data_IF_457398269651
#
_entry.id   IF_457398269651
#
_cell.length_a   1.000
_cell.length_b   1.000
_cell.length_c   1.000
_cell.angle_alpha   90.00
_cell.angle_beta   90.00
_cell.angle_gamma   90.00
#
_symmetry.space_group_name_H-M   'P 1'
#
loop_
_entity.id
_entity.type
_entity.pdbx_description
1 polymer ?
#
# COMPACT_ATOMS: atom_id res chain seq x y z
N UNK A 1 -22.84 -12.74 -64.86
CA UNK A 1 -22.33 -11.63 -64.01
C UNK A 1 -21.94 -12.03 -62.29
N UNK A 2 -20.76 -12.68 -62.28
CA UNK A 2 -20.25 -13.39 -61.02
C UNK A 2 -20.29 -11.76 -59.80
N UNK A 3 -20.82 -12.16 -58.70
CA UNK A 3 -20.30 -10.50 -57.89
C UNK A 3 -19.01 -11.41 -57.44
N UNK A 4 -18.13 -11.09 -56.98
CA UNK A 4 -17.18 -11.20 -55.76
C UNK A 4 -17.09 -10.82 -54.64
N UNK A 5 -17.93 -11.14 -53.76
CA UNK A 5 -17.75 -10.37 -52.36
C UNK A 5 -16.20 -10.46 -51.91
N UNK A 6 -15.46 -9.50 -51.79
CA UNK A 6 -14.27 -9.22 -50.97
C UNK A 6 -14.47 -8.67 -49.43
N UNK A 7 -14.20 -9.96 -48.83
CA UNK A 7 -14.48 -9.82 -47.37
C UNK A 7 -12.98 -9.01 -46.91
N UNK A 8 -12.66 -7.41 -46.85
CA UNK A 8 -12.09 -7.13 -46.21
C UNK A 8 -11.93 -7.33 -44.18
N UNK A 9 -11.39 -8.11 -43.91
CA UNK A 9 -10.56 -8.59 -42.72
C UNK A 9 -9.73 -7.28 -42.24
N UNK A 10 -10.91 -6.40 -41.41
CA UNK A 10 -10.10 -5.53 -40.79
C UNK A 10 -9.70 -5.55 -39.58
N UNK A 11 -8.56 -6.11 -39.23
CA UNK A 11 -7.69 -6.33 -38.17
C UNK A 11 -6.88 -4.70 -37.75
N UNK A 12 -8.00 -4.87 -36.47
CA UNK A 12 -8.08 -3.70 -35.77
C UNK A 12 -6.72 -4.01 -34.90
N UNK A 13 -5.48 -3.29 -35.66
CA UNK A 13 -4.22 -3.06 -35.03
C UNK A 13 -4.41 -2.41 -33.39
N UNK A 14 -4.81 -3.16 -32.42
CA UNK A 14 -5.10 -2.97 -30.67
C UNK A 14 -3.60 -2.15 -30.73
N UNK A 15 -3.41 -1.12 -30.26
CA UNK A 15 -1.92 -0.19 -30.31
C UNK A 15 -1.69 -1.34 -28.57
N UNK A 16 -0.81 -2.42 -28.39
CA UNK A 16 -0.21 -3.17 -27.45
C UNK A 16 0.73 -1.73 -27.14
N UNK A 17 1.28 -0.92 -25.87
CA UNK A 17 1.94 -0.07 -25.48
C UNK A 17 3.07 -1.54 -25.30
N UNK A 18 3.96 -2.06 -25.74
CA UNK A 18 5.13 -2.98 -25.72
C UNK A 18 5.60 -2.50 -24.27
N UNK A 19 5.37 -2.51 -23.18
CA UNK A 19 5.72 -2.81 -22.29
C UNK A 19 6.61 -4.02 -22.23
N UNK A 20 7.74 -4.20 -22.09
CA UNK A 20 8.32 -4.98 -22.55
C UNK A 20 8.61 -6.06 -21.33
N UNK A 21 7.55 -6.71 -20.39
CA UNK A 21 7.81 -7.35 -19.79
C UNK A 21 8.22 -8.91 -20.24
N UNK A 22 9.03 -9.55 -19.84
CA UNK A 22 9.86 -11.41 -19.99
C UNK A 22 9.08 -11.97 -19.47
N UNK A 23 8.05 -12.25 -20.18
CA UNK A 23 7.25 -13.43 -20.02
C UNK A 23 7.91 -14.35 -20.06
N UNK A 24 8.00 -16.08 -19.71
CA UNK A 24 8.36 -17.25 -20.45
C UNK A 24 6.88 -17.77 -20.94
N UNK A 25 7.05 -18.73 -22.20
CA UNK A 25 6.16 -18.95 -22.86
C UNK A 25 4.96 -19.99 -22.00
N UNK A 26 5.40 -20.29 -20.67
CA UNK A 26 4.31 -20.85 -19.88
C UNK A 26 3.67 -19.38 -19.38
N UNK A 27 3.89 -18.56 -18.51
CA UNK A 27 3.58 -17.32 -18.47
C UNK A 27 2.42 -16.81 -18.91
N UNK A 28 3.07 -17.14 -20.45
CA UNK A 28 1.77 -16.69 -21.70
C UNK A 28 0.89 -17.44 -21.81
N UNK A 29 0.90 -18.80 -22.15
CA UNK A 29 0.10 -19.83 -22.14
C UNK A 29 -0.84 -19.56 -21.02
N UNK A 30 -0.19 -19.32 -19.70
CA UNK A 30 -1.03 -18.94 -18.88
C UNK A 30 -2.43 -18.10 -18.71
N UNK A 31 -1.87 -16.94 -19.17
CA UNK A 31 -2.72 -15.66 -19.63
C UNK A 31 -3.78 -15.66 -20.86
N UNK A 32 -3.37 -16.73 -21.28
CA UNK A 32 -3.97 -16.70 -23.07
C UNK A 32 -5.35 -17.78 -22.44
N UNK A 33 -5.24 -18.52 -21.31
CA UNK A 33 -6.11 -19.55 -21.01
C UNK A 33 -7.05 -18.94 -19.81
N UNK A 34 -6.53 -17.97 -19.08
CA UNK A 34 -7.35 -17.37 -17.93
C UNK A 34 -7.52 -16.16 -17.62
N UNK A 35 -8.05 -15.69 -19.25
CA UNK A 35 -8.89 -14.27 -19.09
C UNK A 35 -10.43 -13.99 -19.09
N UNK A 36 -11.28 -12.96 -18.25
CA UNK A 36 -10.68 -12.33 -17.32
C UNK A 36 -9.93 -12.90 -16.14
N UNK A 37 -9.01 -11.64 -15.67
CA UNK A 37 -8.34 -12.35 -14.08
C UNK A 37 -9.92 -12.17 -13.27
N UNK A 38 -10.67 -12.63 -12.12
CA UNK A 38 -11.71 -12.20 -11.58
C UNK A 38 -10.68 -11.51 -10.15
N UNK A 39 -10.85 -10.37 -9.86
CA UNK A 39 -10.25 -9.10 -8.55
C UNK A 39 -11.01 -9.06 -7.75
N UNK A 40 -10.93 -9.49 -6.18
CA UNK A 40 -12.18 -8.30 -5.59
C UNK A 40 -12.02 -7.57 -5.25
N UNK A 41 -13.37 -6.82 -5.05
CA UNK A 41 -13.12 -5.46 -4.94
C UNK A 41 -14.07 -5.00 -3.90
N UNK A 42 -13.79 -4.22 -2.84
CA UNK A 42 -14.30 -3.92 -1.20
C UNK A 42 -15.51 -3.28 -1.82
N UNK A 43 -16.75 -3.02 -0.91
CA UNK A 43 -17.60 -2.25 -1.76
C UNK A 43 -17.29 -0.57 -0.79
N UNK A 44 -16.68 -0.38 -0.13
CA UNK A 44 -16.12 0.61 0.56
C UNK A 44 -15.04 0.65 1.69
N UNK A 45 -13.74 0.68 1.03
CA UNK A 45 -12.47 1.24 1.84
C UNK A 45 -11.54 2.43 0.97
N UNK A 46 -12.46 3.52 1.20
CA UNK A 46 -11.88 4.68 0.35
C UNK A 46 -10.68 5.17 1.02
N UNK A 47 -9.36 5.67 0.26
CA UNK A 47 -8.98 5.95 -0.81
C UNK A 47 -8.96 4.47 -1.57
N UNK A 48 -8.73 3.40 -1.42
CA UNK A 48 -7.81 2.34 -1.84
C UNK A 48 -8.68 1.61 -2.54
N UNK A 49 -9.85 0.83 -2.32
CA UNK A 49 -10.64 0.42 -2.61
C UNK A 49 -11.73 0.20 -2.48
N UNK A 50 -12.93 0.74 -2.97
CA UNK A 50 -14.19 0.87 -2.96
C UNK A 50 -15.02 0.83 -4.30
N UNK A 51 -16.55 1.25 -4.25
CA UNK A 51 -17.37 1.40 -5.18
C UNK A 51 -17.88 2.93 -5.00
N UNK A 52 -18.21 3.49 -6.43
CA UNK A 52 -18.82 4.68 -6.60
C UNK A 52 -19.61 4.47 -7.57
N UNK A 53 -21.01 4.50 -7.43
CA UNK A 53 -22.14 4.04 -9.02
C UNK A 53 -21.87 2.85 -8.65
N UNK A 54 -21.77 1.87 -7.97
CA UNK A 54 -21.23 0.67 -8.63
C UNK A 54 -20.13 0.56 -9.88
N UNK A 55 -18.84 1.79 -9.78
CA UNK A 55 -17.93 1.24 -10.68
C UNK A 55 -17.02 1.31 -10.02
N UNK A 56 -16.10 0.12 -9.57
CA UNK A 56 -14.67 0.41 -8.90
C UNK A 56 -14.01 1.23 -9.07
N UNK A 57 -13.54 2.05 -8.14
CA UNK A 57 -12.40 3.12 -7.94
C UNK A 57 -11.47 2.75 -6.75
N UNK A 58 -10.61 3.21 -6.69
CA UNK A 58 -9.30 3.71 -5.52
C UNK A 58 -8.12 3.02 -6.22
N UNK A 59 -7.01 3.75 -5.28
CA UNK A 59 -5.38 3.33 -5.41
C UNK A 59 -5.51 1.96 -6.17
N UNK A 60 -5.91 0.98 -5.62
CA UNK A 60 -5.48 -0.28 -5.41
C UNK A 60 -6.43 -0.64 -7.15
N UNK A 61 -7.22 -0.37 -7.40
CA UNK A 61 -7.78 -1.03 -8.69
C UNK A 61 -7.32 -0.05 -10.14
N UNK A 62 -6.68 1.16 -9.83
CA UNK A 62 -5.87 2.05 -10.49
C UNK A 62 -4.50 1.10 -10.56
N UNK A 63 -4.15 0.83 -9.81
CA UNK A 63 -2.83 0.41 -9.85
C UNK A 63 -3.44 -1.06 -10.43
N UNK A 64 -4.15 -2.16 -10.04
CA UNK A 64 -4.40 -3.29 -10.82
C UNK A 64 -4.48 -3.05 -12.57
N UNK A 65 -5.36 -1.64 -12.75
CA UNK A 65 -5.53 -1.54 -13.97
C UNK A 65 -4.33 -1.24 -14.75
N UNK A 66 -3.25 -0.78 -13.92
CA UNK A 66 -2.05 -0.16 -14.68
C UNK A 66 -0.93 -1.28 -15.15
N UNK A 67 -1.27 -2.68 -13.80
CA UNK A 67 -0.73 -3.83 -14.34
C UNK A 67 -1.27 -4.35 -15.67
N UNK A 68 -2.32 -4.61 -15.81
CA UNK A 68 -3.80 -4.88 -16.56
C UNK A 68 -2.88 -4.43 -17.81
N UNK A 69 -3.09 -3.49 -18.02
CA UNK A 69 -2.42 -2.62 -19.19
C UNK A 69 -1.15 -2.91 -19.55
N UNK A 70 -0.41 -2.98 -18.70
CA UNK A 70 1.23 -3.40 -19.13
C UNK A 70 1.01 -5.18 -19.32
N UNK A 71 -0.04 -5.93 -18.91
CA UNK A 71 0.50 -7.53 -19.60
C UNK A 71 -0.26 -7.58 -20.25
N UNK A 72 -1.51 -6.26 -20.93
CA UNK A 72 -2.01 -6.41 -22.10
C UNK A 72 -3.05 -7.74 -21.99
N UNK A 73 -3.84 -7.43 -20.83
CA UNK A 73 -4.98 -8.88 -20.05
C UNK A 73 -6.23 -8.11 -19.68
N UNK A 74 -7.57 -8.61 -19.56
CA UNK A 74 -8.59 -8.28 -19.26
C UNK A 74 -8.44 -8.43 -17.54
N UNK A 75 -9.47 -7.53 -16.83
CA UNK A 75 -10.00 -8.26 -15.44
C UNK A 75 -10.98 -7.46 -15.63
N UNK A 76 -11.52 -8.70 -14.21
CA UNK A 76 -12.98 -8.34 -13.93
C UNK A 76 -13.33 -8.23 -12.40
N UNK A 77 -13.82 -7.46 -11.99
CA UNK A 77 -13.64 -6.93 -10.15
C UNK A 77 -15.38 -7.61 -10.10
N UNK A 78 -15.12 -8.52 -8.89
CA UNK A 78 -15.66 -8.69 -8.23
C UNK A 78 -16.74 -8.07 -6.73
N UNK A 79 -17.23 -7.33 -6.90
CA UNK A 79 -18.29 -6.93 -5.96
C UNK A 79 -18.92 -7.50 -4.59
N UNK A 80 -19.39 -7.09 -3.68
CA UNK A 80 -20.53 -7.21 -2.80
C UNK A 80 -20.04 -8.90 -1.64
N UNK A 81 -19.32 -9.99 -2.09
CA UNK A 81 -19.27 -10.16 -0.99
C UNK A 81 -18.07 -10.15 0.09
N UNK A 82 -18.41 -9.78 1.16
CA UNK A 82 -17.86 -9.74 2.43
C UNK A 82 -16.29 -10.27 2.71
N UNK A 83 -15.31 -9.34 3.44
CA UNK A 83 -13.88 -9.52 3.27
C UNK A 83 -13.22 -11.46 3.78
N UNK A 84 -14.21 -11.86 4.53
CA UNK A 84 -14.25 -13.38 4.40
C UNK A 84 -14.88 -14.51 3.68
N UNK A 85 -15.87 -13.94 2.70
CA UNK A 85 -15.97 -14.33 1.45
C UNK A 85 -15.07 -14.93 0.95
N UNK A 86 -14.10 -13.12 0.39
CA UNK A 86 -13.59 -13.39 -0.51
C UNK A 86 -12.15 -14.22 -0.27
N UNK A 87 -11.66 -14.48 1.12
CA UNK A 87 -10.62 -15.31 1.70
C UNK A 87 -10.85 -16.70 1.02
N UNK A 88 -12.50 -17.18 1.12
CA UNK A 88 -12.79 -18.39 1.09
C UNK A 88 -13.05 -18.99 -0.50
N UNK A 89 -13.39 -17.24 -1.70
CA UNK A 89 -13.47 -17.39 -2.49
C UNK A 89 -12.35 -17.17 -3.44
N UNK A 90 -10.99 -17.29 -3.00
CA UNK A 90 -9.62 -17.49 -3.18
C UNK A 90 -8.94 -18.49 -2.90
N UNK A 91 -9.52 -19.34 -1.72
CA UNK A 91 -9.06 -20.88 -1.60
C UNK A 91 -9.42 -21.71 -2.41
N UNK A 92 -10.63 -21.64 -2.91
CA UNK A 92 -11.36 -22.07 -3.40
C UNK A 92 -11.54 -21.29 -5.40
N UNK A 93 -10.40 -21.32 -5.93
CA UNK A 93 -10.32 -20.71 -7.18
C UNK A 93 -11.59 -19.87 -7.47
N UNK A 94 -12.50 -19.40 -7.07
CA UNK A 94 -13.37 -18.52 -7.49
C UNK A 94 -13.27 -16.93 -7.82
N UNK A 95 -12.36 -16.73 -7.13
CA UNK A 95 -11.63 -15.77 -7.90
C UNK A 95 -9.97 -15.65 -8.04
N UNK A 96 -9.43 -15.10 -8.71
CA UNK A 96 -7.53 -15.37 -8.72
C UNK A 96 -7.05 -14.38 -8.41
N UNK A 97 -7.29 -13.40 -7.51
CA UNK A 97 -6.25 -12.81 -6.85
C UNK A 97 -7.27 -11.72 -5.44
N UNK A 98 -6.67 -11.53 -4.22
CA UNK A 98 -7.14 -10.47 -3.52
C UNK A 98 -5.72 -9.50 -3.82
N UNK A 99 -6.38 -7.93 -4.04
CA UNK A 99 -5.45 -7.38 -4.26
C UNK A 99 -4.41 -6.31 -3.65
N UNK A 100 -5.84 -6.20 -2.19
CA UNK A 100 -5.31 -5.35 -1.21
C UNK A 100 -4.91 -5.96 0.36
N UNK A 101 -3.97 -7.23 0.46
CA UNK A 101 -3.92 -7.96 1.73
C UNK A 101 -2.71 -7.35 2.02
N UNK A 102 -2.67 -7.57 3.34
CA UNK A 102 -1.49 -7.86 4.48
C UNK A 102 -0.79 -9.17 4.30
N UNK A 103 0.33 -9.63 4.38
CA UNK A 103 0.59 -11.17 4.58
C UNK A 103 0.89 -11.31 6.23
N UNK A 104 0.56 -12.40 6.62
CA UNK A 104 0.80 -13.09 8.15
C UNK A 104 0.80 -14.13 7.52
N UNK A 105 1.50 -14.86 8.92
CA UNK A 105 1.46 -16.38 9.10
C UNK A 105 0.22 -17.17 8.85
N UNK A 106 -1.19 -16.57 9.34
CA UNK A 106 -2.27 -17.42 8.70
C UNK A 106 -2.71 -17.81 7.53
N UNK A 107 -2.74 -16.59 6.86
CA UNK A 107 -2.53 -16.45 5.47
C UNK A 107 -1.76 -17.20 4.62
N UNK A 108 -0.34 -17.21 5.28
CA UNK A 108 0.31 -17.96 4.26
C UNK A 108 0.57 -19.36 4.32
N UNK A 109 -0.57 -20.34 5.02
CA UNK A 109 -0.81 -21.24 4.47
C UNK A 109 -1.61 -21.50 3.56
N UNK A 110 -2.65 -20.54 3.51
CA UNK A 110 -3.23 -21.00 2.07
C UNK A 110 -3.08 -20.16 1.00
N UNK A 111 -2.12 -18.89 0.63
CA UNK A 111 -1.83 -18.39 -0.32
C UNK A 111 -0.46 -17.86 -0.59
N UNK A 112 -0.01 -17.06 -1.49
CA UNK A 112 1.21 -17.04 -2.05
C UNK A 112 0.82 -15.38 -2.05
N UNK A 113 2.04 -14.58 -1.82
CA UNK A 113 1.80 -13.17 -1.88
C UNK A 113 3.12 -12.44 -2.69
N UNK A 114 2.69 -11.49 -3.37
CA UNK A 114 3.50 -10.79 -4.35
C UNK A 114 4.22 -9.78 -3.36
N UNK A 115 5.49 -9.13 -4.28
CA UNK A 115 5.94 -8.40 -3.48
C UNK A 115 5.03 -7.49 -3.04
N UNK A 116 5.49 -6.41 -1.68
CA UNK A 116 4.62 -5.15 -1.55
C UNK A 116 4.67 -4.44 -2.40
N UNK A 117 3.49 -3.54 -2.48
CA UNK A 117 3.64 -2.38 -3.77
C UNK A 117 2.94 -1.19 -2.90
N UNK A 118 2.78 -1.07 -1.36
CA UNK A 118 2.33 0.19 -0.71
C UNK A 118 2.45 -0.35 0.34
N UNK A 119 2.68 0.84 1.63
CA UNK A 119 2.18 0.90 3.07
C UNK A 119 1.46 1.82 3.09
N UNK A 120 0.60 1.26 4.04
CA UNK A 120 -0.66 1.69 4.66
C UNK A 120 -0.48 1.71 6.68
N UNK A 121 0.24 3.08 6.68
CA UNK A 121 0.27 3.15 8.22
C UNK A 121 -0.66 3.44 8.80
N UNK A 122 -1.03 3.51 10.05
CA UNK A 122 -2.13 3.84 10.76
C UNK A 122 -1.59 5.34 11.96
N UNK A 123 -2.01 5.68 11.85
CA UNK A 123 -2.02 7.39 12.74
C UNK A 123 -2.55 7.39 13.45
N UNK A 124 -2.48 8.76 14.87
CA UNK A 124 -2.82 8.86 15.98
C UNK A 124 -3.91 10.04 15.37
N UNK A 125 -5.21 10.14 15.52
CA UNK A 125 -5.74 11.14 15.09
C UNK A 125 -6.68 11.94 16.43
N UNK A 126 -6.42 13.07 16.96
CA UNK A 126 -7.11 13.64 17.66
C UNK A 126 -8.04 15.08 17.67
N UNK A 127 -8.82 15.36 18.89
CA UNK A 127 -9.81 16.32 18.43
C UNK A 127 -8.93 18.20 18.71
N UNK A 128 -8.71 18.96 17.68
CA UNK A 128 -8.11 19.90 17.73
C UNK A 128 -8.05 20.45 19.27
N UNK A 129 -6.24 20.96 19.88
CA UNK A 129 -6.17 21.47 21.15
C UNK A 129 -5.95 20.00 21.85
N UNK A 130 -5.91 19.03 21.10
CA UNK A 130 -4.68 17.64 22.34
C UNK A 130 -3.82 17.47 21.30
N UNK A 131 -3.23 17.71 20.51
CA UNK A 131 -2.67 17.53 19.46
C UNK A 131 -0.87 17.09 20.13
N UNK A 132 -1.00 17.05 21.97
CA UNK A 132 -0.26 16.62 22.39
C UNK A 132 0.14 14.87 22.68
N UNK A 133 -1.20 14.57 22.55
CA UNK A 133 -1.36 13.21 22.02
C UNK A 133 -1.13 12.50 20.85
N UNK A 134 0.38 11.97 21.02
CA UNK A 134 1.16 11.79 19.36
C UNK A 134 1.91 10.54 19.43
N UNK A 135 1.75 9.72 20.64
CA UNK A 135 1.72 8.74 20.74
C UNK A 135 1.39 7.50 21.38
N UNK A 136 1.36 6.17 21.37
CA UNK A 136 0.48 5.29 22.04
C UNK A 136 0.87 5.04 23.54
N UNK A 137 2.25 4.82 23.92
CA UNK A 137 2.16 5.66 25.72
C UNK A 137 1.63 6.63 25.92
N UNK A 138 1.29 7.66 25.17
CA UNK A 138 0.09 8.77 25.47
C UNK A 138 -1.10 8.73 25.61
N UNK A 139 -1.40 7.47 25.15
CA UNK A 139 -2.66 6.56 24.67
C UNK A 139 -3.21 5.89 26.10
N UNK A 140 -2.36 6.01 27.02
CA UNK A 140 -2.69 5.05 28.50
C UNK A 140 -3.48 5.51 29.49
N UNK A 141 -4.25 5.17 29.80
CA UNK A 141 -5.51 5.44 30.45
C UNK A 141 -6.54 6.42 29.86
N UNK A 142 -5.96 6.82 28.85
CA UNK A 142 -7.22 7.21 27.39
C UNK A 142 -8.27 6.47 26.78
N UNK A 143 -8.95 6.81 26.55
CA UNK A 143 -9.95 6.12 25.57
C UNK A 143 -10.05 6.91 23.95
N UNK A 144 -10.11 5.59 23.05
CA UNK A 144 -10.22 5.59 21.67
C UNK A 144 -11.08 4.95 21.20
N UNK A 145 -11.80 5.95 20.11
CA UNK A 145 -12.78 5.31 19.47
C UNK A 145 -12.33 5.03 18.15
N UNK A 146 -12.84 3.29 17.89
CA UNK A 146 -12.21 2.66 16.71
C UNK A 146 -13.15 1.66 16.21
N UNK A 147 -13.31 1.32 14.82
CA UNK A 147 -14.11 0.29 14.19
C UNK A 147 -14.37 -1.09 15.09
N UNK A 148 -15.15 -1.99 15.22
CA UNK A 148 -15.37 -3.47 15.54
C UNK A 148 -14.66 -4.05 14.85
N UNK A 149 -13.83 -4.87 15.17
CA UNK A 149 -12.88 -6.07 14.32
C UNK A 149 -12.09 -5.44 13.11
N UNK A 150 -11.65 -4.59 13.40
CA UNK A 150 -10.45 -4.00 12.56
C UNK A 150 -8.94 -4.69 13.18
N UNK A 151 -8.13 -4.92 12.40
CA UNK A 151 -6.68 -5.60 12.89
C UNK A 151 -6.23 -4.61 13.88
N UNK A 152 -6.37 -3.45 13.78
CA UNK A 152 -5.67 -2.59 14.94
C UNK A 152 -6.01 -2.58 16.03
N UNK A 153 -7.82 -2.68 16.16
CA UNK A 153 -8.73 -3.06 17.18
C UNK A 153 -7.95 -4.04 17.78
N UNK A 154 -7.95 -5.23 17.26
CA UNK A 154 -7.61 -6.34 18.27
C UNK A 154 -5.78 -6.36 18.64
N UNK A 155 -5.16 -5.64 18.01
CA UNK A 155 -3.89 -5.71 18.50
C UNK A 155 -3.57 -4.91 19.73
N UNK A 156 -4.40 -3.59 19.53
CA UNK A 156 -4.32 -2.57 20.74
C UNK A 156 -5.27 -3.27 22.01
N UNK A 157 -6.14 -3.88 21.51
CA UNK A 157 -6.76 -4.84 22.76
C UNK A 157 -5.79 -5.80 23.53
N UNK A 158 -5.10 -6.43 22.82
CA UNK A 158 -3.97 -7.25 23.30
C UNK A 158 -2.26 -7.21 23.55
N UNK A 159 -1.91 -5.72 23.06
CA UNK A 159 -0.44 -5.13 23.22
C UNK A 159 -0.90 -3.79 24.36
N UNK A 160 -1.74 -3.62 24.45
CA UNK A 160 -2.31 -2.38 24.97
C UNK A 160 -3.69 -1.93 25.70
N UNK A 161 -3.56 -2.94 26.61
CA UNK A 161 -4.96 -2.82 27.41
C UNK A 161 -5.55 -1.60 28.36
N UNK A 162 -4.38 -1.14 28.35
CA UNK A 162 -4.66 0.06 29.47
C UNK A 162 -5.46 1.34 28.63
N UNK A 163 -5.55 1.06 27.10
CA UNK A 163 -6.05 1.80 26.28
C UNK A 163 -7.30 1.66 26.16
N UNK A 164 -8.10 2.39 26.40
CA UNK A 164 -10.01 2.37 27.03
C UNK A 164 -10.35 2.09 25.51
N UNK A 165 -11.46 1.22 24.70
CA UNK A 165 -11.84 1.24 23.52
C UNK A 165 -13.76 1.54 23.40
N UNK A 166 -13.99 2.68 22.88
CA UNK A 166 -15.18 2.81 22.12
C UNK A 166 -14.72 2.17 20.79
N UNK A 167 -16.16 1.08 20.69
CA UNK A 167 -16.53 0.30 19.57
C UNK A 167 -17.69 0.90 18.51
N UNK A 168 -17.11 1.22 17.07
CA UNK A 168 -17.91 1.65 16.57
C UNK A 168 -18.39 0.82 15.36
N UNK A 169 -19.27 1.16 14.05
CA UNK A 169 -19.42 0.49 13.07
C UNK A 169 -18.47 0.70 12.06
N UNK A 170 -18.32 1.88 11.87
CA UNK A 170 -17.23 2.36 10.78
C UNK A 170 -16.19 3.01 10.94
N UNK A 171 -14.82 4.08 10.60
CA UNK A 171 -14.78 4.95 10.54
C UNK A 171 -14.64 6.55 10.30
N UNK A 172 -16.47 6.43 9.33
CA UNK A 172 -16.67 7.90 9.73
C UNK A 172 -17.87 8.33 10.76
N UNK A 173 -18.33 6.86 11.75
CA UNK A 173 -18.93 7.35 13.16
C UNK A 173 -17.35 7.62 13.62
N UNK A 174 -16.31 6.78 14.17
CA UNK A 174 -15.08 7.30 14.76
C UNK A 174 -14.74 8.73 14.85
N UNK A 175 -14.67 9.20 13.61
CA UNK A 175 -14.31 10.85 13.58
C UNK A 175 -15.41 11.34 13.94
N UNK A 176 -16.44 11.09 13.97
CA UNK A 176 -17.47 11.84 14.76
C UNK A 176 -17.44 11.71 16.15
N UNK A 177 -17.90 10.85 16.71
CA UNK A 177 -17.26 10.86 17.85
C UNK A 177 -16.10 11.29 18.75
N UNK A 178 -15.23 11.66 18.01
CA UNK A 178 -13.85 12.16 18.30
C UNK A 178 -14.32 13.94 17.99
N UNK A 179 -14.88 13.83 17.06
CA UNK A 179 -14.84 15.69 16.44
C UNK A 179 -16.24 16.23 17.67
N UNK A 180 -16.83 15.03 18.29
CA UNK A 180 -17.31 15.96 19.63
C UNK A 180 -16.69 15.63 20.73
N UNK A 181 -15.63 15.19 21.07
CA UNK A 181 -14.79 15.16 22.01
C UNK A 181 -15.34 14.00 23.18
N UNK A 182 -16.28 12.70 22.51
CA UNK A 182 -16.53 11.82 22.83
C UNK A 182 -15.57 10.69 23.40
N UNK A 183 -14.44 11.04 22.73
CA UNK A 183 -12.72 9.83 23.06
C UNK A 183 -11.87 11.23 22.57
N UNK A 184 -10.42 10.71 23.43
CA UNK A 184 -9.41 11.60 23.11
C UNK A 184 -8.48 11.55 22.16
N UNK A 185 -8.54 9.93 21.26
CA UNK A 185 -8.25 9.95 20.29
C UNK A 185 -9.01 8.77 18.93
N UNK A 186 -8.55 8.38 17.86
CA UNK A 186 -8.57 7.94 16.98
C UNK A 186 -7.22 6.87 15.76
N UNK A 187 -6.97 5.74 15.82
CA UNK A 187 -6.31 5.02 15.09
C UNK A 187 -6.88 4.82 13.89
N UNK A 188 -6.17 4.65 12.28
CA UNK A 188 -6.31 4.12 11.49
C UNK A 188 -5.59 4.37 10.57
N UNK A 189 -5.56 3.49 9.09
CA UNK A 189 -5.22 4.20 8.10
C UNK A 189 -4.99 5.66 8.33
N UNK A 190 -3.93 6.39 7.61
CA UNK A 190 -3.82 7.79 7.65
C UNK A 190 -4.41 8.33 6.41
N UNK A 191 -4.59 7.59 5.18
CA UNK A 191 -5.16 8.24 4.41
C UNK A 191 -6.44 7.72 4.12
N UNK A 192 -6.95 6.88 4.68
CA UNK A 192 -8.52 6.64 4.95
C UNK A 192 -9.41 7.67 5.48
N UNK A 193 -8.57 7.99 6.87
CA UNK A 193 -9.31 9.04 7.65
C UNK A 193 -8.87 10.71 7.24
N UNK A 194 -7.85 10.78 6.62
CA UNK A 194 -7.57 11.73 5.61
C UNK A 194 -8.92 12.40 4.72
N UNK A 195 -8.85 11.17 3.53
CA UNK A 195 -10.05 11.25 3.08
C UNK A 195 -11.59 11.25 3.74
N UNK A 196 -11.47 10.76 4.75
CA UNK A 196 -13.15 10.87 4.79
C UNK A 196 -12.77 12.19 5.40
N UNK A 197 -12.11 13.09 6.91
CA UNK A 197 -12.37 14.22 6.85
C UNK A 197 -12.35 15.30 5.92
N UNK A 198 -11.32 14.85 4.82
CA UNK A 198 -11.77 16.21 3.73
C UNK A 198 -13.10 16.46 3.01
N UNK A 199 -13.57 14.58 2.47
CA UNK A 199 -15.09 14.38 1.70
C UNK A 199 -16.50 15.02 2.55
N UNK A 200 -15.91 14.22 3.67
CA UNK A 200 -17.09 14.49 4.99
C UNK A 200 -17.24 16.34 5.83
N UNK A 201 -16.02 17.00 5.62
CA UNK A 201 -15.98 18.02 5.40
C UNK A 201 -15.60 17.97 7.16
N UNK A 202 -14.87 17.23 7.81
CA UNK A 202 -14.87 17.28 9.50
C UNK A 202 -13.14 18.52 9.51
N UNK A 203 -14.07 19.38 9.98
CA UNK A 203 -12.37 20.17 10.63
C UNK A 203 -12.18 20.27 11.84
N UNK A 204 -12.57 19.47 13.02
CA UNK A 204 -12.29 19.83 14.42
C UNK A 204 -11.35 18.55 14.54
N UNK A 205 -11.10 17.91 13.54
CA UNK A 205 -9.90 16.36 13.73
C UNK A 205 -8.52 16.85 13.21
N UNK A 206 -7.43 16.46 13.68
CA UNK A 206 -6.32 16.60 13.17
C UNK A 206 -5.39 14.99 13.07
N UNK A 207 -4.31 14.96 12.30
CA UNK A 207 -3.28 14.00 12.54
C UNK A 207 -2.18 14.55 13.56
N UNK A 208 -1.73 13.75 14.39
CA UNK A 208 -0.80 14.38 15.46
C UNK A 208 0.80 13.19 14.85
N UNK A 209 0.71 11.93 14.69
CA UNK A 209 1.82 11.52 14.81
C UNK A 209 1.26 10.06 13.57
N UNK A 210 2.16 9.30 13.35
CA UNK A 210 1.98 7.94 12.85
C UNK A 210 2.63 7.09 13.98
N UNK A 211 1.43 6.11 14.16
CA UNK A 211 2.00 5.10 15.53
C UNK A 211 3.08 4.20 15.18
N UNK A 212 3.87 4.44 16.04
CA UNK A 212 5.41 3.53 16.50
C UNK A 212 5.63 2.50 16.60
N UNK A 213 4.67 1.47 16.16
CA UNK A 213 4.59 -0.19 16.28
C UNK A 213 4.42 -0.74 14.85
N UNK A 214 5.73 -1.61 14.47
CA UNK A 214 5.52 -2.01 13.19
C UNK A 214 4.16 -2.71 13.11
N UNK A 215 4.03 -3.91 14.22
CA UNK A 215 2.74 -4.50 14.05
C UNK A 215 1.37 -3.79 13.89
N UNK A 216 1.23 -2.81 13.63
CA UNK A 216 0.15 -1.80 13.25
C UNK A 216 0.02 -0.93 11.85
N UNK A 217 1.73 -1.77 11.09
CA UNK A 217 1.82 -1.04 9.72
C UNK A 217 1.40 -1.95 8.79
N UNK A 218 0.48 -1.92 8.02
CA UNK A 218 -0.26 -2.80 6.83
C UNK A 218 0.73 -3.09 5.41
N UNK A 219 1.64 -3.55 5.21
CA UNK A 219 2.17 -4.16 3.76
C UNK A 219 1.26 -4.63 3.20
N UNK A 220 0.65 -4.00 2.32
CA UNK A 220 -0.13 -4.20 0.84
C UNK A 220 0.69 -5.06 -0.31
N UNK A 221 0.23 -6.48 -0.38
CA UNK A 221 0.30 -7.26 -1.66
C UNK A 221 -0.65 -7.65 -2.42
N UNK A 222 -0.80 -8.25 -3.35
CA UNK A 222 -1.39 -9.29 -4.02
C UNK A 222 -1.37 -10.72 -3.68
N UNK A 223 -2.71 -11.24 -3.45
CA UNK A 223 -2.58 -12.67 -2.69
C UNK A 223 -2.88 -13.55 -3.99
N UNK A 224 -2.41 -14.55 -4.25
CA UNK A 224 -3.16 -15.50 -5.54
C UNK A 224 -3.52 -16.77 -3.87
N UNK A 225 -4.09 -18.02 -4.65
CA UNK A 225 -4.28 -18.97 -4.54
C UNK A 225 -2.61 -19.91 -4.54
N UNK A 226 -2.59 -20.82 -3.50
CA UNK A 226 -1.34 -21.54 -3.52
C UNK A 226 -0.90 -22.68 -4.39
N UNK A 227 -1.77 -22.70 -5.37
CA UNK A 227 -1.62 -23.37 -6.28
C UNK A 227 -1.23 -22.33 -7.49
N UNK A 228 -1.51 -21.45 -7.63
CA UNK A 228 -1.66 -20.60 -8.73
C UNK A 228 0.21 -19.93 -8.46
N UNK A 229 0.94 -19.85 -8.44
CA UNK A 229 2.81 -19.78 -8.48
C UNK A 229 2.77 -18.90 -9.63
N UNK A 230 2.27 -19.50 -10.60
CA UNK A 230 2.77 -19.01 -12.35
C UNK A 230 2.32 -17.47 -11.99
N UNK A 231 0.75 -17.41 -11.76
CA UNK A 231 0.26 -15.62 -11.36
C UNK A 231 0.69 -15.25 -10.45
N UNK A 232 1.39 -15.25 -9.62
CA UNK A 232 2.29 -14.36 -8.45
C UNK A 232 3.41 -14.52 -9.51
N UNK A 233 4.16 -14.65 -10.44
CA UNK A 233 5.08 -14.33 -10.94
C UNK A 233 5.12 -13.56 -11.61
N UNK A 234 4.24 -13.89 -13.08
CA UNK A 234 3.58 -12.90 -13.67
C UNK A 234 3.03 -11.56 -13.29
N UNK A 235 2.37 -11.73 -11.88
CA UNK A 235 2.21 -10.76 -11.15
C UNK A 235 3.43 -9.46 -10.64
N UNK A 236 4.22 -10.26 -9.99
CA UNK A 236 5.44 -9.55 -9.45
C UNK A 236 6.66 -8.96 -11.04
N UNK A 237 6.42 -9.51 -11.83
CA UNK A 237 7.35 -9.29 -13.24
C UNK A 237 6.53 -7.46 -13.60
N UNK A 238 5.15 -8.30 -13.93
CA UNK A 238 4.28 -6.60 -13.98
C UNK A 238 4.93 -5.28 -13.06
N UNK A 239 4.04 -5.58 -11.67
CA UNK A 239 4.59 -4.98 -10.80
C UNK A 239 6.34 -4.45 -10.77
N UNK A 240 7.29 -5.01 -11.25
CA UNK A 240 8.81 -4.66 -11.37
C UNK A 240 8.95 -4.03 -12.79
N UNK A 241 7.90 -3.90 -13.68
CA UNK A 241 7.83 -2.87 -14.57
C UNK A 241 7.43 -1.44 -14.62
N UNK A 242 6.49 -1.53 -13.06
CA UNK A 242 5.67 -0.17 -13.16
C UNK A 242 6.97 0.80 -12.33
N UNK A 243 7.40 1.91 -13.04
CA UNK A 243 8.48 2.97 -13.15
C UNK A 243 8.05 4.15 -11.72
N UNK A 244 9.33 4.81 -11.46
CA UNK A 244 8.67 5.12 -10.28
C UNK A 244 7.80 6.41 -10.18
N UNK A 245 7.41 7.00 -11.34
CA UNK A 245 6.63 7.88 -12.68
C UNK A 245 5.35 7.29 -12.04
N UNK A 246 5.16 6.65 -12.56
CA UNK A 246 3.66 5.57 -12.98
C UNK A 246 3.30 5.49 -11.44
N UNK A 247 3.91 5.07 -10.05
CA UNK A 247 3.51 4.52 -8.71
C UNK A 247 3.33 5.72 -8.03
N UNK A 248 4.67 7.05 -8.62
CA UNK A 248 4.07 8.56 -8.05
C UNK A 248 3.08 9.58 -8.00
N UNK A 249 2.52 9.13 -9.46
CA UNK A 249 1.25 9.84 -10.28
C UNK A 249 0.26 9.18 -9.59
N UNK A 250 -0.13 7.48 -9.51
CA UNK A 250 -1.02 6.97 -8.59
C UNK A 250 -1.41 7.55 -7.45
N UNK A 251 -0.17 7.42 -6.26
CA UNK A 251 0.14 8.15 -4.98
C UNK A 251 -0.47 9.68 -5.26
N UNK A 252 -0.36 10.56 -5.88
CA UNK A 252 -0.73 12.04 -5.97
C UNK A 252 -1.84 11.72 -6.14
N UNK A 253 -2.47 10.81 -6.91
CA UNK A 253 -4.16 11.15 -7.82
C UNK A 253 -4.92 10.80 -6.53
N UNK A 254 -4.72 9.53 -5.18
CA UNK A 254 -5.21 9.25 -4.45
C UNK A 254 -4.93 10.16 -2.84
N UNK A 255 -3.86 10.35 -2.98
CA UNK A 255 -3.17 10.51 -1.51
C UNK A 255 -3.00 12.44 -1.37
N UNK A 256 -2.89 12.80 -2.60
CA UNK A 256 -2.54 14.40 -2.35
C UNK A 256 -0.63 14.36 -2.76
N UNK A 257 -0.09 15.33 -2.24
CA UNK A 257 0.81 15.89 -2.03
C UNK A 257 1.29 15.77 -0.87
N UNK A 258 0.42 15.13 0.11
CA UNK A 258 0.51 15.56 1.35
C UNK A 258 0.69 14.01 2.14
N UNK A 259 1.54 13.01 1.62
CA UNK A 259 2.11 11.87 2.02
C UNK A 259 2.88 13.14 2.96
N UNK A 260 2.68 12.88 4.32
CA UNK A 260 3.91 13.55 5.61
C UNK A 260 5.00 12.62 5.26
N UNK A 261 6.01 12.71 4.51
CA UNK A 261 7.11 12.03 4.57
C UNK A 261 7.37 11.66 5.51
N UNK A 262 7.28 10.04 5.82
CA UNK A 262 7.40 9.54 7.30
C UNK A 262 8.49 9.37 7.30
N UNK A 263 9.19 10.24 8.63
CA UNK A 263 10.56 10.33 9.42
C UNK A 263 10.24 8.31 9.89
N UNK A 264 9.24 7.40 9.66
CA UNK A 264 9.92 6.51 9.85
C UNK A 264 10.90 6.13 9.74
N UNK A 265 12.02 5.59 9.94
CA UNK A 265 12.55 4.63 9.80
C UNK A 265 12.74 3.32 9.33
N UNK A 266 12.59 2.77 8.41
CA UNK A 266 12.03 1.70 7.60
C UNK A 266 12.76 0.85 8.46
N UNK A 267 13.52 0.92 9.34
CA UNK A 267 14.83 -0.01 10.04
C UNK A 267 13.69 -0.77 11.10
N UNK A 268 14.15 -2.09 10.98
CA UNK A 268 13.99 -3.02 12.45
C UNK A 268 14.08 -2.65 13.53
N UNK A 269 13.39 -3.06 14.66
CA UNK A 269 14.40 -3.03 16.05
C UNK A 269 15.51 -2.84 15.88
N UNK A 270 16.16 -4.34 15.28
CA UNK A 270 17.56 -4.91 15.64
C UNK A 270 18.47 -4.22 14.59
N UNK A 271 18.13 -3.38 13.63
CA UNK A 271 18.41 -2.01 12.48
C UNK A 271 18.80 -1.20 13.32
N UNK A 272 18.11 -0.60 14.05
CA UNK A 272 17.55 0.58 15.06
C UNK A 272 19.35 0.24 16.18
N UNK A 273 19.12 -0.89 16.41
CA UNK A 273 20.10 -1.06 17.83
C UNK A 273 21.28 -1.26 17.54
N UNK A 274 21.40 -1.66 15.91
CA UNK A 274 22.86 -2.65 15.47
C UNK A 274 23.11 -0.22 14.93
N UNK A 275 22.79 0.06 14.71
CA UNK A 275 22.86 1.60 14.28
C UNK A 275 23.30 2.67 15.69
N UNK A 276 22.07 2.25 16.45
CA UNK A 276 22.81 3.25 17.72
C UNK A 276 23.98 2.57 18.46
N UNK A 277 24.21 1.79 18.26
CA UNK A 277 25.91 1.49 18.67
C UNK A 277 26.83 1.12 18.23
N UNK A 278 26.64 1.86 16.40
CA UNK A 278 27.46 1.73 15.24
C UNK A 278 27.16 2.63 14.71
N UNK A 279 27.30 4.27 15.35
CA UNK A 279 26.77 5.76 14.65
C UNK A 279 27.47 6.35 14.08
N UNK A 280 28.95 5.76 13.27
CA UNK A 280 29.94 6.00 12.17
C UNK A 280 29.72 4.82 11.47
N UNK A 281 29.31 4.86 10.36
CA UNK A 281 29.32 3.80 9.16
C UNK A 281 31.01 4.07 8.06
N UNK A 282 31.98 2.98 8.43
CA UNK A 282 33.11 3.80 7.22
C UNK A 282 32.51 2.64 6.00
N UNK A 283 32.59 3.55 4.58
CA UNK A 283 33.02 3.75 3.45
C UNK A 283 34.28 3.70 2.86
N UNK A 284 34.44 3.15 1.36
CA UNK A 284 35.40 3.29 0.83
C UNK A 284 34.97 3.89 -0.16
N UNK A 285 35.24 5.04 -0.50
CA UNK A 285 35.56 5.87 -2.08
C UNK A 285 36.13 5.49 -3.02
N UNK A 286 36.31 5.88 -4.58
CA UNK A 286 36.35 5.94 -5.36
C UNK A 286 37.05 7.42 -5.60
N UNK A 287 38.05 8.12 -6.18
CA UNK A 287 39.02 9.06 -5.85
C UNK A 287 38.81 10.25 -7.32
N UNK A 288 38.66 9.11 -8.67
CA UNK A 288 38.40 9.71 -9.31
C UNK A 288 37.42 9.75 -10.73
N UNK A 289 36.07 9.14 -10.18
CA UNK A 289 35.30 8.86 -10.67
C UNK A 289 34.47 10.09 -10.89
N UNK A 290 34.44 11.21 -11.43
CA UNK A 290 33.50 12.36 -11.83
C UNK A 290 32.33 12.50 -13.24
N UNK A 291 31.00 12.77 -12.76
CA UNK A 291 30.61 12.88 -11.59
C UNK A 291 30.44 12.52 -10.22
N UNK A 292 30.61 10.69 -10.10
CA UNK A 292 29.70 9.75 -9.79
C UNK A 292 30.52 9.83 -8.23
N UNK A 293 31.78 10.24 -7.82
CA UNK A 293 32.73 10.34 -7.06
C UNK A 293 33.65 10.69 -7.21
N UNK A 294 34.51 11.54 -6.38
CA UNK A 294 35.87 11.98 -6.68
C UNK A 294 36.28 12.82 -5.05
N UNK A 295 37.71 12.48 -5.50
CA UNK A 295 38.00 13.78 -4.69
C UNK A 295 38.47 15.42 -5.16
N UNK A 296 38.27 16.30 -4.42
CA UNK A 296 38.62 17.58 -4.53
C UNK A 296 38.51 18.80 -4.05
N UNK A 297 39.73 19.13 -3.59
CA UNK A 297 39.74 20.48 -2.57
C UNK A 297 39.63 19.81 -1.22
N UNK A 298 40.07 19.14 -0.79
CA UNK A 298 40.33 18.06 0.60
C UNK A 298 38.83 17.08 0.75
N UNK A 299 38.25 17.42 -0.08
CA UNK A 299 36.77 16.88 0.30
C UNK A 299 36.46 15.61 -0.61
N UNK A 300 35.61 14.55 -0.05
CA UNK A 300 34.99 13.27 -1.61
C UNK A 300 34.03 14.09 -1.61
N UNK A 301 33.47 14.12 -3.21
CA UNK A 301 32.13 14.65 -3.79
C UNK A 301 31.67 13.91 -4.69
N UNK A 302 30.13 14.15 -4.83
CA UNK A 302 29.83 13.41 -6.58
C UNK A 302 28.62 12.91 -5.74
N UNK A 303 27.64 12.50 -6.70
CA UNK A 303 26.05 12.04 -6.45
C UNK A 303 26.37 11.23 -5.32
N UNK A 304 26.91 10.37 -5.48
CA UNK A 304 26.76 9.12 -4.90
C UNK A 304 27.41 9.43 -3.08
N UNK A 305 28.22 10.89 -2.91
CA UNK A 305 28.07 11.02 -1.38
C UNK A 305 27.05 11.92 -1.40
N UNK A 306 26.48 12.76 -1.77
CA UNK A 306 25.09 13.66 -1.65
C UNK A 306 23.69 12.63 -1.10
N UNK A 307 24.19 10.97 -2.53
CA UNK A 307 22.86 10.38 -1.66
C UNK A 307 23.36 9.63 -0.44
N UNK A 308 24.68 9.30 0.14
CA UNK A 308 24.90 8.64 1.14
C UNK A 308 24.65 9.89 2.62
N UNK A 309 25.13 11.03 2.38
CA UNK A 309 24.79 11.79 3.10
C UNK A 309 23.03 11.98 3.31
N UNK A 310 22.19 11.83 2.28
CA UNK A 310 21.00 12.00 2.70
C UNK A 310 20.75 10.57 3.82
N UNK A 311 21.28 9.73 2.99
CA UNK A 311 20.71 8.43 3.83
C UNK A 311 21.25 8.34 5.11
N UNK A 312 22.55 8.92 5.82
CA UNK A 312 22.94 9.05 6.59
C UNK A 312 22.15 9.63 7.33
N UNK A 313 21.76 11.16 7.42
CA UNK A 313 20.64 11.95 7.95
C UNK A 313 19.34 11.43 8.02
N UNK A 314 18.95 10.15 7.56
CA UNK A 314 17.90 9.48 7.34
C UNK A 314 17.55 8.82 8.94
N UNK A 315 18.75 8.01 8.22
CA UNK A 315 19.23 6.79 9.47
C UNK A 315 19.81 7.64 10.81
N UNK A 316 20.06 8.38 11.26
CA UNK A 316 20.80 9.41 12.08
C UNK A 316 22.27 8.63 12.17
N UNK A 317 23.33 8.49 11.23
CA UNK A 317 24.55 8.06 11.58
C UNK A 317 25.33 9.20 10.74
N UNK A 318 26.87 9.19 10.89
CA UNK A 318 27.62 9.46 10.07
C UNK A 318 28.63 8.25 9.76
#
# INVERSE_FOLDING_TARGET
>A
MKFIFIFIFLISFLNANNYNINLTNEEELFLQKNQPLRLHNEDYWPPYNFNENNIPKGFVIDYMNLIANKLGIKVEYISGPSWNDFMEMLKTNQIDAIINISKNKQREEFFEFTNVYHIAANAIYVKKGNEDIDSLEKLEGKTIVMPKGFFAQQLLEKYYPQIKQILVNDSVEALKLLSLGKADATIDKKNVLDYIISTKNISEVVATNYVNDDRLVSYISIAVSKDKTILKSILNKAQDSITDKELLDLKRKWFGNNELVSNKSFLSKEEKQYLSNNNIIKMCNIINLKPIEFYENKKTQGINIDLLNLIGKKINVK
#
